data_IF_912854836689
#
_entry.id   IF_912854836689
#
_cell.length_a   1.000
_cell.length_b   1.000
_cell.length_c   1.000
_cell.angle_alpha   90.00
_cell.angle_beta   90.00
_cell.angle_gamma   90.00
#
_symmetry.space_group_name_H-M   'P 1'
#
loop_
_entity.id
_entity.type
_entity.pdbx_description
1 polymer ?
#
# COMPACT_ATOMS: atom_id res chain seq x y z
N UNK A 1 12.70 -25.19 18.60
CA UNK A 1 12.65 -23.70 17.41
C UNK A 1 13.15 -23.44 16.48
N UNK A 2 13.03 -23.90 15.57
CA UNK A 2 13.08 -23.85 14.26
C UNK A 2 13.53 -22.32 13.79
N UNK A 3 14.98 -22.03 13.51
CA UNK A 3 15.48 -20.80 13.06
C UNK A 3 15.32 -20.70 11.55
N UNK A 4 14.05 -19.85 11.05
CA UNK A 4 13.73 -19.98 9.65
C UNK A 4 15.26 -19.35 8.83
N UNK A 5 15.90 -19.04 7.75
CA UNK A 5 16.32 -18.60 7.21
C UNK A 5 16.14 -17.23 6.36
N UNK A 6 16.72 -16.22 6.24
CA UNK A 6 16.86 -15.17 5.49
C UNK A 6 16.13 -15.67 4.38
N UNK A 7 16.62 -16.21 4.08
CA UNK A 7 16.15 -16.98 2.50
C UNK A 7 14.46 -17.55 2.07
N UNK A 8 14.44 -17.98 3.27
CA UNK A 8 13.05 -18.57 3.33
C UNK A 8 12.01 -17.62 3.60
N UNK A 9 12.45 -16.95 4.74
CA UNK A 9 11.64 -15.63 5.08
C UNK A 9 11.29 -14.77 3.94
N UNK A 10 12.55 -14.33 2.83
CA UNK A 10 12.08 -14.05 1.94
C UNK A 10 11.07 -14.74 0.46
N UNK A 11 11.26 -15.77 0.73
CA UNK A 11 10.07 -16.12 -0.16
C UNK A 11 9.02 -16.62 0.52
N UNK A 12 8.57 -16.66 1.33
CA UNK A 12 7.41 -16.27 2.16
C UNK A 12 7.01 -15.46 1.99
N UNK A 13 7.40 -14.17 2.10
CA UNK A 13 7.09 -12.70 2.28
C UNK A 13 6.96 -12.53 0.46
N UNK A 14 7.19 -13.33 -0.56
CA UNK A 14 7.03 -12.90 -2.10
C UNK A 14 5.57 -13.68 -2.09
N UNK A 15 5.35 -14.88 -1.60
CA UNK A 15 4.59 -15.34 -1.88
C UNK A 15 3.10 -14.57 -0.89
N UNK A 16 3.54 -14.03 0.13
CA UNK A 16 2.62 -13.28 0.80
C UNK A 16 2.08 -11.79 -0.11
N UNK A 17 3.47 -11.07 -0.54
CA UNK A 17 3.03 -10.05 -1.55
C UNK A 17 2.05 -10.29 -2.61
N UNK A 18 2.71 -11.55 -3.17
CA UNK A 18 1.25 -12.06 -4.13
C UNK A 18 -0.50 -12.25 -3.79
N UNK A 19 -0.19 -12.53 -2.93
CA UNK A 19 -1.60 -12.73 -2.37
C UNK A 19 -2.39 -11.50 -1.95
N UNK A 20 -1.47 -10.63 -1.08
CA UNK A 20 -2.14 -9.76 -1.21
C UNK A 20 -2.35 -8.52 -2.26
N UNK A 21 -1.25 -8.80 -3.42
CA UNK A 21 -1.79 -7.79 -4.70
C UNK A 21 -3.40 -8.59 -5.61
N UNK A 22 -3.21 -9.79 -5.43
CA UNK A 22 -4.41 -10.39 -5.93
C UNK A 22 -5.73 -10.12 -5.41
N UNK A 23 -5.60 -10.01 -3.77
CA UNK A 23 -6.89 -9.29 -3.07
C UNK A 23 -7.07 -7.92 -3.39
N UNK A 24 -5.81 -6.95 -3.32
CA UNK A 24 -6.29 -5.27 -3.30
C UNK A 24 -6.48 -5.59 -4.59
N UNK A 25 -5.88 -5.87 -5.88
CA UNK A 25 -6.47 -4.89 -7.05
C UNK A 25 -8.15 -4.92 -7.39
N UNK A 26 -8.76 -5.93 -7.17
CA UNK A 26 -9.97 -5.79 -7.64
C UNK A 26 -11.59 -4.68 -6.49
N UNK A 27 -10.18 -4.66 -5.80
CA UNK A 27 -11.09 -3.63 -4.25
C UNK A 27 -10.86 -1.79 -4.26
N UNK A 28 -10.01 -1.85 -5.88
CA UNK A 28 -9.17 -0.57 -5.82
C UNK A 28 -9.87 0.70 -6.89
N UNK A 29 -11.29 0.09 -7.38
CA UNK A 29 -12.19 0.50 -9.10
C UNK A 29 -11.13 0.47 -9.75
N UNK A 30 -9.95 -0.10 -9.99
CA UNK A 30 -9.10 0.01 -11.19
C UNK A 30 -8.20 1.33 -11.10
N UNK A 31 -8.15 2.10 -9.68
CA UNK A 31 -7.18 3.22 -9.62
C UNK A 31 -5.56 2.89 -9.02
N UNK A 32 -4.98 2.90 -9.52
CA UNK A 32 -3.76 2.68 -9.55
C UNK A 32 -3.01 2.90 -7.75
N UNK A 33 -3.29 4.23 -7.91
CA UNK A 33 -2.67 4.78 -6.67
C UNK A 33 -3.37 4.31 -5.70
N UNK A 34 -4.70 4.44 -5.30
CA UNK A 34 -5.42 3.48 -4.06
C UNK A 34 -5.26 2.22 -4.20
N UNK A 35 -4.69 1.32 -5.56
CA UNK A 35 -4.05 -0.30 -5.25
C UNK A 35 -2.94 -0.10 -4.42
N UNK A 36 -2.00 0.94 -4.75
CA UNK A 36 -0.90 1.04 -3.99
C UNK A 36 -0.70 1.63 -2.61
N UNK A 37 -1.44 2.59 -2.27
CA UNK A 37 -2.28 2.81 -0.52
C UNK A 37 -2.78 1.22 0.17
N UNK A 38 -3.55 1.10 -0.96
CA UNK A 38 -4.40 -0.43 0.36
C UNK A 38 -3.23 -1.62 0.05
N UNK A 39 -2.11 -1.91 -1.09
CA UNK A 39 -1.04 -2.95 -0.78
C UNK A 39 -0.05 -2.90 0.25
N UNK A 40 0.58 -1.24 0.15
CA UNK A 40 1.37 -1.18 1.11
C UNK A 40 0.67 -0.82 2.76
N UNK A 41 -0.59 -0.67 2.44
CA UNK A 41 -0.91 -0.98 4.22
C UNK A 41 -0.84 -2.00 4.36
N UNK A 42 -1.30 -3.04 3.86
CA UNK A 42 -1.38 -4.61 4.06
C UNK A 42 0.19 -5.24 4.40
N UNK A 43 0.93 -4.63 3.84
CA UNK A 43 2.17 -5.31 3.77
C UNK A 43 2.92 -4.47 5.31
N UNK A 44 2.71 -3.36 5.62
CA UNK A 44 2.80 -2.46 6.68
C UNK A 44 2.35 -3.12 7.74
N UNK A 45 0.98 -3.85 7.48
CA UNK A 45 0.59 -4.94 8.88
C UNK A 45 1.44 -5.82 8.89
N UNK A 46 1.95 -6.57 7.89
CA UNK A 46 2.69 -7.71 7.46
C UNK A 46 4.13 -7.39 8.69
N UNK A 47 4.65 -6.27 7.85
CA UNK A 47 6.11 -6.08 8.54
C UNK A 47 6.08 -5.82 10.08
N UNK A 48 4.78 -5.31 10.23
CA UNK A 48 4.70 -5.29 11.84
C UNK A 48 4.96 -6.48 13.08
N UNK A 49 4.62 -7.35 12.37
CA UNK A 49 4.68 -8.98 13.20
C UNK A 49 5.94 -9.33 12.37
N UNK A 50 7.15 -9.04 11.71
CA UNK A 50 8.52 -9.41 11.07
C UNK A 50 9.31 -9.30 12.27
N UNK A 51 11.01 -9.92 13.12
CA UNK A 51 11.41 -9.76 13.22
C UNK A 51 12.09 -8.54 12.99
N UNK A 52 12.97 -7.67 13.55
CA UNK A 52 13.52 -6.49 12.93
C UNK A 52 14.66 -6.69 12.13
N UNK A 53 15.24 -7.64 12.51
CA UNK A 53 16.63 -8.16 11.75
C UNK A 53 16.07 -8.60 10.24
N UNK A 54 14.96 -9.09 10.09
CA UNK A 54 15.04 -8.80 8.58
C UNK A 54 13.83 -7.69 7.87
N UNK A 55 13.91 -6.95 8.57
CA UNK A 55 12.26 -5.84 7.99
C UNK A 55 13.55 -5.24 7.10
N UNK A 56 13.98 -4.92 6.77
CA UNK A 56 15.21 -3.70 6.02
C UNK A 56 14.95 -4.27 4.42
N UNK A 57 15.17 -6.39 4.65
CA UNK A 57 15.75 -6.60 3.41
C UNK A 57 13.91 -7.54 2.84
N UNK A 58 13.10 -7.51 3.56
CA UNK A 58 11.84 -7.53 3.13
C UNK A 58 11.11 -6.18 2.42
N UNK A 59 11.66 -4.86 2.91
CA UNK A 59 11.02 -3.72 2.33
C UNK A 59 11.96 -3.76 1.30
N UNK A 60 13.26 -3.85 0.99
CA UNK A 60 14.02 -4.24 -0.55
C UNK A 60 12.82 -4.78 -1.71
N UNK A 61 12.67 -5.91 -0.92
CA UNK A 61 12.19 -6.81 -1.92
C UNK A 61 10.69 -6.19 -2.37
N UNK A 62 9.92 -5.74 -1.08
CA UNK A 62 8.24 -5.25 -1.57
C UNK A 62 8.58 -4.22 -2.30
N UNK A 63 9.76 -3.00 -2.25
CA UNK A 63 10.09 -1.61 -3.32
C UNK A 63 10.21 -2.74 -4.61
N UNK A 64 10.81 -3.63 -4.76
CA UNK A 64 11.87 -3.59 -6.17
C UNK A 64 10.47 -4.58 -7.03
N UNK A 65 10.20 -5.53 -5.98
CA UNK A 65 9.19 -6.67 -6.97
C UNK A 65 7.58 -6.26 -6.92
N UNK A 66 7.23 -5.12 -6.19
CA UNK A 66 6.01 -4.83 -5.43
C UNK A 66 5.54 -3.18 -5.96
N UNK A 67 4.41 -2.27 -5.86
CA UNK A 67 4.36 -1.30 -6.04
C UNK A 67 4.32 -0.85 -4.67
N UNK A 68 4.94 -0.88 -3.70
CA UNK A 68 4.74 -0.71 -2.01
C UNK A 68 5.22 0.59 -1.98
N UNK A 69 4.71 1.56 -1.17
CA UNK A 69 5.12 2.91 -1.04
C UNK A 69 5.05 3.01 0.43
N UNK A 70 5.92 3.53 1.10
CA UNK A 70 6.04 4.00 2.49
C UNK A 70 4.65 4.85 2.95
N UNK A 71 4.49 4.90 4.50
CA UNK A 71 3.47 5.89 4.64
C UNK A 71 3.39 7.36 4.44
N UNK A 72 4.70 7.61 4.30
CA UNK A 72 4.94 9.30 4.21
C UNK A 72 5.22 9.35 2.84
N UNK A 73 5.49 8.56 1.75
CA UNK A 73 5.13 8.91 0.32
C UNK A 73 3.83 8.89 0.27
N UNK A 74 3.04 7.94 0.75
CA UNK A 74 1.21 7.89 0.79
C UNK A 74 0.62 9.26 0.88
N UNK A 75 1.17 9.78 2.22
CA UNK A 75 1.02 11.03 2.63
C UNK A 75 1.08 12.31 1.85
N UNK A 76 2.59 12.43 1.17
CA UNK A 76 2.51 13.31 0.37
C UNK A 76 1.89 12.90 -1.05
N UNK A 77 1.27 12.26 -1.50
CA UNK A 77 1.11 11.51 -2.43
C UNK A 77 -0.43 12.22 -2.68
N UNK A 78 -0.95 11.88 -1.18
CA UNK A 78 -2.78 12.37 -0.80
C UNK A 78 -2.69 13.93 -0.24
N UNK A 79 -1.19 14.68 -0.32
CA UNK A 79 -1.70 16.30 0.46
C UNK A 79 -1.57 16.50 -1.26
N UNK A 80 -0.50 16.00 -2.21
CA UNK A 80 -0.65 16.63 -3.62
C UNK A 80 -1.47 16.59 -4.69
N UNK A 81 -2.31 15.37 -4.64
CA UNK A 81 -3.99 14.98 -4.97
C UNK A 81 -5.05 16.04 -4.26
N UNK A 82 -4.61 16.40 -3.01
CA UNK A 82 -5.82 17.57 -2.70
C UNK A 82 -5.33 19.32 -3.04
N UNK A 83 -4.31 19.23 -3.16
CA UNK A 83 -3.75 20.34 -3.80
C UNK A 83 -3.94 20.92 -5.03
N UNK A 84 -4.45 19.75 -5.84
CA UNK A 84 -5.42 19.30 -7.61
C UNK A 84 -6.47 19.25 -7.64
N UNK A 85 -7.62 19.22 -6.12
CA UNK A 85 -8.57 19.14 -6.40
C UNK A 85 -9.11 17.66 -6.74
N UNK A 86 -8.46 17.04 -6.23
CA UNK A 86 -8.57 15.11 -6.35
C UNK A 86 -8.94 14.92 -4.76
N UNK A 87 -9.86 13.49 -4.64
CA UNK A 87 -10.39 12.77 -3.46
C UNK A 87 -9.18 11.60 -3.08
N UNK A 88 -9.04 11.55 -1.67
CA UNK A 88 -8.33 10.89 -1.13
C UNK A 88 -8.26 9.31 -2.29
N UNK A 89 -9.31 9.12 -2.75
CA UNK A 89 -9.61 7.62 -3.45
C UNK A 89 -8.49 7.75 -5.44
N UNK A 90 -8.14 9.17 -5.09
CA UNK A 90 -7.30 9.58 -6.46
C UNK A 90 -8.07 10.14 -8.16
N UNK A 91 -9.37 10.57 -7.74
CA UNK A 91 -10.70 10.98 -8.68
C UNK A 91 -10.82 12.44 -8.07
N UNK A 92 -11.14 12.87 -9.12
CA UNK A 92 -11.56 14.39 -9.43
C UNK A 92 -12.70 14.38 -8.31
N UNK A 93 -12.57 15.56 -7.27
CA UNK A 93 -13.47 15.26 -6.01
C UNK A 93 -14.78 15.69 -6.35
N UNK A 94 -15.00 16.38 -7.21
CA UNK A 94 -16.62 16.62 -7.52
C UNK A 94 -17.11 14.85 -8.55
N UNK A 95 -16.10 14.24 -8.98
CA UNK A 95 -16.90 13.33 -9.53
C UNK A 95 -16.61 11.91 -9.16
N UNK A 96 -16.03 12.01 -7.86
CA UNK A 96 -16.07 10.92 -7.01
C UNK A 96 -17.45 10.17 -6.37
N UNK A 97 -17.65 8.80 -7.10
CA UNK A 97 -18.98 8.43 -6.37
C UNK A 97 -19.29 7.87 -5.28
N UNK A 98 -18.25 8.12 -4.65
CA UNK A 98 -18.52 7.84 -2.67
C UNK A 98 -19.23 9.15 -2.49
N UNK A 99 -19.23 10.30 -2.91
CA UNK A 99 -19.93 12.07 -3.00
C UNK A 99 -18.46 12.52 -1.60
N UNK A 100 -17.16 12.22 -2.31
CA UNK A 100 -16.47 13.59 -1.90
C UNK A 100 -16.30 15.02 -1.86
N UNK A 101 -16.97 14.70 -3.26
CA UNK A 101 -17.04 16.58 -3.27
C UNK A 101 -18.21 17.16 -2.19
N UNK A 102 -19.04 16.10 -1.38
CA UNK A 102 -20.19 16.72 -0.88
C UNK A 102 -20.08 16.61 0.55
N UNK A 103 -18.74 16.38 0.94
CA UNK A 103 -17.75 16.67 2.36
C UNK A 103 -17.40 18.03 2.17
N UNK A 104 -17.78 18.88 3.45
CA UNK A 104 -17.62 20.16 3.78
C UNK A 104 -16.28 19.98 4.58
N UNK A 105 -15.40 20.58 3.74
CA UNK A 105 -14.11 21.12 4.50
C UNK A 105 -13.72 21.90 6.07
N UNK A 106 -14.57 20.56 6.96
CA UNK A 106 -14.58 20.75 8.36
C UNK A 106 -13.37 21.02 9.11
#
# INVERSE_FOLDING_TARGET
>A
MTTQTLEQTLEDFRRQCESFAREQQPRCGLIYELYQRRLSAVIDGYLAGVPAEYREELIAVARREFDYLTQDEIAEEIRQDRENDYCSHGIERNCCPLGCGDLDDY
#
